data_IF_766888694743
#
_entry.id   IF_766888694743
#
_cell.length_a   1.000
_cell.length_b   1.000
_cell.length_c   1.000
_cell.angle_alpha   90.00
_cell.angle_beta   90.00
_cell.angle_gamma   90.00
#
_symmetry.space_group_name_H-M   'P 1'
#
loop_
_entity.id
_entity.type
_entity.pdbx_description
1 polymer ?
#
# COMPACT_ATOMS: atom_id res chain seq x y z
N UNK A 1 -9.93 -13.99 6.78
CA UNK A 1 -9.01 -13.47 6.71
C UNK A 1 -8.83 -12.12 5.66
N UNK A 2 -9.23 -10.76 5.75
CA UNK A 2 -9.12 -10.07 4.64
C UNK A 2 -8.13 -9.16 4.50
N UNK A 3 -8.24 -8.29 3.24
CA UNK A 3 -7.02 -7.34 3.15
C UNK A 3 -7.90 -5.87 3.05
N UNK A 4 -7.26 -5.13 4.05
CA UNK A 4 -7.72 -3.43 3.80
C UNK A 4 -6.43 -2.43 3.25
N UNK A 5 -6.66 -1.86 2.42
CA UNK A 5 -5.96 -0.48 1.93
C UNK A 5 -5.17 0.07 2.84
N UNK A 6 -4.25 0.96 2.72
CA UNK A 6 -3.87 1.40 3.66
C UNK A 6 -3.33 3.05 3.27
N UNK A 7 -2.86 3.84 3.99
CA UNK A 7 -2.51 5.04 3.57
C UNK A 7 -0.81 4.78 2.36
N UNK A 8 -0.38 5.78 2.18
CA UNK A 8 1.16 6.15 1.21
C UNK A 8 1.90 5.48 1.76
N UNK A 9 3.09 4.66 1.25
CA UNK A 9 3.81 4.00 2.30
C UNK A 9 5.26 5.37 2.08
N UNK A 10 4.99 6.07 1.26
CA UNK A 10 6.39 6.69 1.02
C UNK A 10 6.15 8.25 0.87
N UNK A 11 7.11 8.62 1.58
CA UNK A 11 7.24 10.50 1.03
C UNK A 11 7.61 10.55 -0.23
N UNK A 12 7.12 11.65 -0.75
CA UNK A 12 8.04 11.77 -2.27
C UNK A 12 9.09 12.14 -2.65
N UNK A 13 10.35 12.73 -1.33
CA UNK A 13 11.83 12.13 -1.78
C UNK A 13 11.98 10.86 -1.95
N UNK A 14 11.47 9.82 -1.01
CA UNK A 14 11.62 8.33 -1.06
C UNK A 14 11.10 7.97 -1.85
N UNK A 15 10.15 8.05 -2.34
CA UNK A 15 9.42 7.36 -3.89
C UNK A 15 10.19 7.81 -4.82
N UNK A 16 10.69 8.95 -5.17
CA UNK A 16 11.52 9.20 -6.22
C UNK A 16 13.05 8.85 -6.19
N UNK A 17 13.28 8.49 -4.72
CA UNK A 17 14.52 7.64 -5.09
C UNK A 17 14.48 5.82 -5.29
N UNK A 18 13.68 5.04 -4.73
CA UNK A 18 13.24 4.34 -4.88
C UNK A 18 12.79 4.19 -7.08
N UNK A 19 11.96 4.94 -7.41
CA UNK A 19 11.20 4.81 -8.48
C UNK A 19 12.95 5.08 -9.43
N UNK A 20 13.43 5.79 -9.26
CA UNK A 20 14.96 6.08 -9.89
C UNK A 20 15.70 4.86 -9.63
N UNK A 21 15.59 4.62 -8.83
CA UNK A 21 16.88 2.91 -8.52
C UNK A 21 16.30 1.76 -9.55
N UNK A 22 14.91 1.97 -9.64
CA UNK A 22 14.17 0.57 -10.81
C UNK A 22 14.50 0.95 -11.88
N UNK A 23 14.53 2.54 -12.62
CA UNK A 23 14.67 2.82 -13.57
C UNK A 23 16.42 2.75 -13.81
N UNK A 24 17.47 2.66 -13.07
CA UNK A 24 18.91 2.34 -13.25
C UNK A 24 18.91 0.71 -13.43
N UNK A 25 18.26 -0.08 -12.89
CA UNK A 25 18.31 -1.51 -13.20
C UNK A 25 17.51 -2.05 -14.37
N UNK A 26 16.77 -1.44 -14.89
CA UNK A 26 15.71 -1.48 -16.13
C UNK A 26 14.93 -0.22 -16.15
N UNK A 27 15.36 0.97 -17.65
CA UNK A 27 15.14 1.72 -18.18
C UNK A 27 12.92 1.91 -18.77
N UNK A 28 12.94 0.47 -18.39
CA UNK A 28 11.49 -0.01 -19.11
C UNK A 28 10.27 -0.03 -17.64
N UNK A 29 11.37 0.02 -16.20
CA UNK A 29 10.22 -0.39 -14.82
C UNK A 29 10.35 1.55 -14.75
N UNK A 30 8.67 1.11 -14.02
CA UNK A 30 7.87 2.34 -13.35
C UNK A 30 7.38 1.93 -11.97
N UNK A 31 7.77 2.73 -11.18
CA UNK A 31 7.19 2.57 -10.00
C UNK A 31 5.46 3.98 -10.19
N UNK A 32 4.14 2.85 -10.29
CA UNK A 32 3.35 4.16 -9.98
C UNK A 32 2.89 4.32 -8.90
N UNK A 33 3.12 3.01 -7.90
CA UNK A 33 2.54 3.59 -6.33
C UNK A 33 3.09 2.66 -5.28
N UNK A 34 2.88 3.19 -3.84
CA UNK A 34 3.55 2.57 -3.12
C UNK A 34 2.70 2.55 -1.64
N UNK A 35 2.25 1.89 -1.17
CA UNK A 35 1.02 1.92 -0.16
C UNK A 35 1.39 0.72 1.09
N UNK A 36 0.48 1.17 2.13
CA UNK A 36 0.35 0.09 3.18
C UNK A 36 -0.91 -0.83 2.90
N UNK A 37 -0.83 -2.26 3.11
CA UNK A 37 -1.63 -2.85 3.10
C UNK A 37 -1.84 -3.90 4.34
N UNK A 38 -2.84 -3.93 4.66
CA UNK A 38 -2.89 -4.35 6.35
C UNK A 38 -3.73 -5.99 5.73
N UNK A 39 -3.18 -6.97 6.07
CA UNK A 39 -3.61 -8.31 6.10
C UNK A 39 -4.66 -8.55 7.61
N UNK A 40 -5.50 -8.64 7.68
CA UNK A 40 -6.27 -8.84 9.07
C UNK A 40 -7.00 -10.52 9.09
N UNK A 41 -6.42 -11.01 10.19
CA UNK A 41 -6.83 -12.46 10.75
C UNK A 41 -8.54 -12.06 11.54
N UNK A 42 -9.17 -12.20 11.38
CA UNK A 42 -10.50 -12.13 12.54
C UNK A 42 -11.03 -13.09 13.28
N UNK A 43 -11.58 -13.27 14.21
CA UNK A 43 -12.55 -13.98 14.91
C UNK A 43 -13.98 -13.41 15.19
N UNK A 44 -15.14 -13.34 14.57
CA UNK A 44 -16.27 -12.67 14.58
C UNK A 44 -16.80 -12.08 14.07
N UNK A 45 -17.40 -11.52 13.63
CA UNK A 45 -17.77 -9.83 13.10
C UNK A 45 -17.12 -8.41 13.17
N UNK A 46 -16.71 -7.90 12.48
CA UNK A 46 -16.35 -6.72 12.53
C UNK A 46 -16.30 -5.58 11.98
N UNK A 47 -16.96 -4.37 11.65
CA UNK A 47 -16.86 -3.27 11.15
C UNK A 47 -15.62 -2.79 10.34
N UNK A 48 -16.09 -3.70 9.19
CA UNK A 48 -14.40 -3.11 8.40
C UNK A 48 -14.53 -1.59 8.05
N UNK A 49 -15.37 -0.70 8.18
CA UNK A 49 -15.44 0.69 7.90
C UNK A 49 -15.22 1.61 8.85
N UNK A 50 -15.57 1.49 10.21
CA UNK A 50 -14.48 1.61 11.34
C UNK A 50 -12.84 0.95 11.49
N UNK A 51 -12.89 -0.42 11.41
CA UNK A 51 -11.57 -0.20 11.18
C UNK A 51 -10.43 0.45 10.08
N UNK A 52 -11.31 0.37 9.30
CA UNK A 52 -10.72 1.01 8.00
C UNK A 52 -9.94 2.66 8.72
N UNK A 53 -11.18 3.34 9.11
CA UNK A 53 -10.88 4.25 9.59
C UNK A 53 -9.72 4.40 10.72
N UNK A 54 -9.41 3.64 11.48
CA UNK A 54 -8.96 3.37 12.47
C UNK A 54 -7.14 2.63 11.78
N UNK A 55 -7.23 1.75 10.96
CA UNK A 55 -5.79 2.07 10.30
C UNK A 55 -5.24 3.20 9.01
N UNK A 56 -5.92 4.22 9.13
CA UNK A 56 -5.27 5.47 8.44
C UNK A 56 -4.93 6.27 9.24
N UNK A 57 -3.93 6.36 9.21
CA UNK A 57 -3.31 7.83 10.42
C UNK A 57 -3.99 9.19 9.84
N UNK A 58 -4.44 9.86 10.56
CA UNK A 58 -5.12 11.54 10.70
C UNK A 58 -4.46 12.62 9.25
N UNK A 59 -3.04 11.89 9.17
CA UNK A 59 -2.24 12.65 8.67
C UNK A 59 -1.45 12.38 7.47
N UNK A 60 -2.26 11.00 6.64
CA UNK A 60 -1.84 10.59 5.67
C UNK A 60 -2.51 10.74 4.29
N UNK A 61 -2.43 11.14 3.25
CA UNK A 61 -3.09 10.37 2.10
C UNK A 61 -3.30 9.31 1.86
N UNK A 62 -4.55 8.95 1.95
CA UNK A 62 -5.11 7.72 0.78
C UNK A 62 -4.92 7.59 0.44
N UNK A 63 -4.03 6.46 0.15
CA UNK A 63 -3.33 5.85 -0.92
C UNK A 63 -4.96 5.51 -2.76
N UNK A 64 -5.10 4.50 -1.71
CA UNK A 64 -6.39 3.96 -2.63
C UNK A 64 -7.49 3.73 -1.89
N UNK A 65 -8.58 3.61 -2.46
CA UNK A 65 -10.18 3.10 -2.11
C UNK A 65 -10.44 1.70 -2.30
N UNK A 66 -9.12 1.18 -3.11
CA UNK A 66 -9.57 -0.48 -3.46
C UNK A 66 -8.59 -0.82 -3.59
N UNK A 67 -8.08 -2.35 -4.03
CA UNK A 67 -6.77 -2.60 -4.07
C UNK A 67 -6.08 -3.01 -5.49
N UNK A 68 -5.28 -2.89 -6.28
CA UNK A 68 -4.98 -3.09 -7.67
C UNK A 68 -5.30 -3.97 -7.94
N UNK A 69 -6.18 -4.77 -9.24
CA UNK A 69 -6.36 -5.69 -9.48
C UNK A 69 -5.48 -6.00 -10.85
N UNK A 70 -4.05 -5.57 -10.36
CA UNK A 70 -3.01 -5.34 -11.31
C UNK A 70 -2.12 -6.49 -11.60
N UNK A 71 -1.58 -7.24 -12.45
CA UNK A 71 -0.46 -8.44 -11.95
C UNK A 71 0.68 -8.36 -12.09
N UNK A 72 1.22 -7.04 -11.65
CA UNK A 72 2.41 -6.32 -11.33
C UNK A 72 2.38 -5.61 -10.41
N UNK A 73 1.59 -6.29 -9.56
CA UNK A 73 1.63 -5.68 -7.72
C UNK A 73 2.76 -6.92 -6.83
N UNK A 74 3.80 -5.56 -6.02
CA UNK A 74 4.51 -6.68 -5.72
C UNK A 74 4.63 -6.37 -3.90
N UNK A 75 4.38 -7.53 -3.42
CA UNK A 75 3.66 -6.80 -1.64
C UNK A 75 4.98 -7.89 -1.13
N UNK A 76 4.91 -6.75 -0.01
CA UNK A 76 6.47 -6.91 0.92
C UNK A 76 5.77 -6.79 1.80
N UNK A 77 6.23 -8.37 2.90
CA UNK A 77 5.68 -8.62 4.02
C UNK A 77 6.81 -9.13 5.06
N UNK A 78 7.22 -8.77 5.91
CA UNK A 78 7.97 -9.48 7.15
C UNK A 78 7.74 -11.06 7.19
N UNK A 79 8.99 -11.56 7.10
CA UNK A 79 9.26 -13.39 7.25
C UNK A 79 8.59 -14.02 8.59
#
# INVERSE_FOLDING_TARGET
>A
MFILPGSSALTPPRFMVLAGALRSLDSGLRLDDAYFLYAIAQDGEVDRGELARLLQPSTAETAREALPADDHCLIVVPR
#
